data_IF_120863088100
#
_entry.id   IF_120863088100
#
_cell.length_a   1.000
_cell.length_b   1.000
_cell.length_c   1.000
_cell.angle_alpha   90.00
_cell.angle_beta   90.00
_cell.angle_gamma   90.00
#
_symmetry.space_group_name_H-M   'P 1'
#
loop_
_entity.id
_entity.type
_entity.pdbx_description
1 polymer ?
#
# COMPACT_ATOMS: atom_id res chain seq x y z
N UNK A 1 -20.27 -54.75 -48.05
CA UNK A 1 -20.28 -53.71 -47.19
C UNK A 1 -19.31 -52.92 -46.20
N UNK A 2 -17.63 -53.33 -45.80
CA UNK A 2 -16.97 -52.86 -45.94
C UNK A 2 -16.53 -51.83 -46.05
N UNK A 3 -16.56 -51.66 -47.90
CA UNK A 3 -16.16 -50.18 -47.93
C UNK A 3 -16.99 -49.08 -47.71
N UNK A 4 -17.96 -49.13 -47.44
CA UNK A 4 -18.74 -48.23 -46.59
C UNK A 4 -18.73 -47.26 -45.25
N UNK A 5 -18.05 -48.40 -44.47
CA UNK A 5 -17.84 -48.36 -43.16
C UNK A 5 -15.89 -47.56 -43.14
N UNK A 6 -15.48 -48.26 -43.98
CA UNK A 6 -13.75 -47.51 -44.68
C UNK A 6 -14.39 -46.02 -44.46
N UNK A 7 -15.20 -45.71 -46.13
CA UNK A 7 -15.42 -44.26 -46.63
C UNK A 7 -15.53 -43.26 -45.16
N UNK A 8 -16.70 -43.42 -44.63
CA UNK A 8 -17.42 -42.79 -43.54
C UNK A 8 -16.08 -42.44 -42.05
N UNK A 9 -15.27 -43.14 -42.10
CA UNK A 9 -13.90 -43.26 -41.42
C UNK A 9 -13.09 -42.49 -41.55
N UNK A 10 -12.99 -42.00 -42.88
CA UNK A 10 -11.58 -41.58 -43.64
C UNK A 10 -12.44 -40.25 -43.86
N UNK A 11 -13.79 -39.94 -43.70
CA UNK A 11 -14.51 -38.64 -44.12
C UNK A 11 -13.92 -37.83 -42.27
N UNK A 12 -14.39 -38.88 -41.39
CA UNK A 12 -14.31 -38.65 -40.30
C UNK A 12 -12.90 -37.70 -39.60
N UNK A 13 -11.93 -38.75 -40.08
CA UNK A 13 -10.54 -38.31 -39.85
C UNK A 13 -10.01 -37.16 -40.58
N UNK A 14 -10.58 -36.86 -41.41
CA UNK A 14 -10.49 -35.32 -42.15
C UNK A 14 -11.48 -33.93 -41.62
N UNK A 15 -12.36 -34.36 -40.73
CA UNK A 15 -13.40 -33.49 -39.77
C UNK A 15 -12.47 -33.33 -38.39
N UNK A 16 -11.74 -34.37 -37.96
CA UNK A 16 -10.83 -34.11 -36.77
C UNK A 16 -9.62 -33.47 -37.12
N UNK A 17 -9.09 -33.27 -37.94
CA UNK A 17 -8.03 -32.66 -38.22
C UNK A 17 -8.29 -31.32 -38.55
N UNK A 18 -9.30 -30.85 -38.94
CA UNK A 18 -9.50 -29.09 -39.21
C UNK A 18 -9.82 -28.45 -37.76
N UNK A 19 -10.44 -29.26 -36.47
CA UNK A 19 -11.35 -29.02 -35.93
C UNK A 19 -9.68 -28.51 -34.79
N UNK A 20 -8.64 -29.05 -34.70
CA UNK A 20 -7.13 -28.71 -34.08
C UNK A 20 -6.42 -27.81 -34.54
N UNK A 21 -7.33 -26.47 -34.50
CA UNK A 21 -6.93 -24.92 -34.96
C UNK A 21 -6.15 -24.58 -33.73
N UNK A 22 -4.95 -24.70 -33.07
CA UNK A 22 -4.05 -23.96 -32.41
C UNK A 22 -3.96 -22.55 -32.18
N UNK A 23 -3.71 -21.76 -30.88
CA UNK A 23 -3.31 -20.28 -30.63
C UNK A 23 -1.72 -20.22 -32.22
N UNK A 24 -2.15 -18.95 -32.63
CA UNK A 24 -1.26 -18.83 -33.66
C UNK A 24 -0.32 -18.24 -32.86
N UNK A 25 1.54 -17.99 -32.81
CA UNK A 25 2.12 -17.31 -32.30
C UNK A 25 1.80 -15.86 -32.51
N UNK A 26 1.37 -15.66 -33.73
CA UNK A 26 0.78 -14.13 -33.71
C UNK A 26 0.12 -13.33 -33.15
N UNK A 27 -0.90 -14.62 -32.95
CA UNK A 27 -1.78 -13.53 -32.09
C UNK A 27 -1.73 -13.76 -30.11
N UNK A 28 -0.36 -14.72 -29.91
CA UNK A 28 -0.07 -14.77 -28.42
C UNK A 28 1.19 -13.21 -28.68
N UNK A 29 1.89 -13.31 -29.74
CA UNK A 29 2.62 -11.78 -29.99
C UNK A 29 2.19 -10.54 -29.78
N UNK A 30 0.80 -10.51 -30.62
CA UNK A 30 0.16 -9.35 -30.62
C UNK A 30 -0.11 -8.76 -29.30
N UNK A 31 -1.24 -9.98 -27.91
CA UNK A 31 -1.40 -9.70 -27.29
C UNK A 31 -0.43 -8.97 -25.73
N UNK A 32 0.74 -9.47 -25.93
CA UNK A 32 2.06 -9.22 -25.14
C UNK A 32 2.23 -8.49 -25.45
N UNK A 33 2.26 -7.49 -26.96
CA UNK A 33 2.82 -6.61 -27.06
C UNK A 33 1.49 -5.27 -26.52
N UNK A 34 0.53 -5.51 -26.77
CA UNK A 34 -0.44 -4.70 -26.51
C UNK A 34 -0.43 -4.48 -24.72
N UNK A 35 -0.40 -6.07 -24.04
CA UNK A 35 -0.49 -5.94 -22.14
C UNK A 35 1.24 -5.28 -21.88
N UNK A 36 2.32 -5.18 -23.05
CA UNK A 36 3.28 -4.52 -22.42
C UNK A 36 3.27 -2.71 -22.71
N UNK A 37 2.48 -2.68 -23.38
CA UNK A 37 2.01 -0.76 -23.12
C UNK A 37 1.11 -0.56 -22.36
N UNK A 38 0.54 -1.46 -22.00
CA UNK A 38 -0.43 -1.11 -20.98
C UNK A 38 -0.04 -0.94 -19.24
N UNK A 39 0.90 -1.72 -19.44
CA UNK A 39 2.25 -1.85 -18.13
C UNK A 39 2.89 -1.01 -18.43
N UNK A 40 3.53 -0.53 -19.14
CA UNK A 40 4.88 0.55 -19.69
C UNK A 40 3.75 1.75 -18.77
N UNK A 41 2.57 2.02 -19.03
CA UNK A 41 1.72 3.56 -18.32
C UNK A 41 1.58 3.61 -17.10
N UNK A 42 0.47 1.94 -16.99
CA UNK A 42 -0.11 1.95 -15.53
C UNK A 42 0.82 1.36 -14.43
N UNK A 43 2.50 0.80 -14.18
CA UNK A 43 3.24 1.10 -12.88
C UNK A 43 3.52 2.57 -12.66
N UNK A 44 3.89 3.39 -13.23
CA UNK A 44 4.32 4.52 -12.67
C UNK A 44 2.96 5.54 -12.44
N UNK A 45 2.08 5.16 -12.44
CA UNK A 45 0.88 5.78 -12.34
C UNK A 45 0.70 5.18 -10.99
N UNK A 46 0.44 4.04 -10.83
CA UNK A 46 0.00 3.24 -10.10
C UNK A 46 0.86 3.44 -8.83
N UNK A 47 2.12 3.55 -8.68
CA UNK A 47 3.29 3.88 -7.98
C UNK A 47 3.42 5.24 -7.08
N UNK A 48 2.39 6.10 -8.27
CA UNK A 48 2.32 7.67 -7.82
C UNK A 48 1.01 7.47 -6.68
N UNK A 49 0.07 6.75 -6.92
CA UNK A 49 -0.97 6.37 -6.45
C UNK A 49 -0.80 5.84 -5.18
N UNK A 50 -0.18 4.97 -4.93
CA UNK A 50 0.18 3.86 -4.10
C UNK A 50 0.97 5.26 -3.19
N UNK A 51 2.01 5.71 -3.39
CA UNK A 51 2.78 7.00 -2.39
C UNK A 51 1.76 7.95 -1.73
N UNK A 52 0.95 8.52 -2.86
CA UNK A 52 -0.17 9.40 -2.19
C UNK A 52 -0.87 8.77 -0.80
N UNK A 53 -1.87 7.89 -1.30
CA UNK A 53 -1.97 6.79 -0.40
C UNK A 53 -1.51 6.49 1.37
N UNK A 54 0.18 6.66 0.84
CA UNK A 54 0.97 6.07 2.07
C UNK A 54 1.19 7.68 2.80
N UNK A 55 0.84 8.65 2.08
CA UNK A 55 1.03 10.19 2.38
C UNK A 55 0.03 10.56 3.60
N UNK A 56 -1.13 9.75 2.41
CA UNK A 56 -2.41 10.62 3.27
C UNK A 56 -2.73 9.67 4.49
N UNK A 57 -1.94 8.40 4.35
CA UNK A 57 -2.29 7.31 5.63
C UNK A 57 -1.31 8.02 6.99
N UNK A 58 0.16 8.30 7.08
CA UNK A 58 1.06 8.73 7.67
C UNK A 58 0.39 9.96 8.35
N UNK A 59 -0.32 11.21 7.22
CA UNK A 59 -1.18 12.35 7.91
C UNK A 59 -2.07 11.73 9.16
N UNK A 60 -2.84 10.76 8.43
CA UNK A 60 -4.20 10.50 9.19
C UNK A 60 -3.62 10.06 10.77
N UNK A 61 -2.63 9.25 10.70
CA UNK A 61 -2.09 8.15 12.10
C UNK A 61 -0.83 8.90 12.86
N UNK A 62 -1.11 10.49 12.13
CA UNK A 62 -0.01 11.35 13.12
C UNK A 62 -1.02 12.16 14.26
N UNK A 63 -2.18 12.62 13.22
CA UNK A 63 -3.33 12.79 13.88
C UNK A 63 -3.94 12.04 15.51
N UNK A 64 -3.92 11.14 14.95
CA UNK A 64 -4.30 9.98 16.19
C UNK A 64 -3.13 9.62 16.87
N UNK A 65 -2.38 9.73 16.47
CA UNK A 65 -0.86 9.89 17.26
C UNK A 65 -1.25 10.76 18.45
N UNK A 66 -1.47 12.19 18.03
CA UNK A 66 -1.30 13.50 18.53
C UNK A 66 -2.49 13.29 19.46
N UNK A 67 -3.75 13.26 19.46
CA UNK A 67 -4.54 12.69 20.46
C UNK A 67 -4.66 11.55 21.43
N UNK A 68 -3.77 10.42 21.39
CA UNK A 68 -3.31 9.24 21.96
C UNK A 68 -2.37 9.89 22.98
N UNK A 69 -1.37 10.31 22.45
CA UNK A 69 -0.38 11.67 23.20
C UNK A 69 -0.80 12.68 24.30
N UNK A 70 -1.95 13.20 24.05
CA UNK A 70 -2.73 14.09 24.66
C UNK A 70 -3.56 12.84 25.88
N UNK A 71 -4.35 12.16 25.04
CA UNK A 71 -4.99 11.63 26.08
C UNK A 71 -3.72 10.44 27.15
N UNK A 72 -2.62 9.98 26.66
CA UNK A 72 -2.03 9.94 27.71
C UNK A 72 -1.11 10.53 28.86
N UNK A 73 -0.80 11.65 28.36
CA UNK A 73 -0.52 12.70 29.64
C UNK A 73 -1.84 13.21 30.09
N UNK A 74 -2.99 12.99 29.33
CA UNK A 74 -4.06 13.45 30.39
C UNK A 74 -4.89 12.33 31.22
N UNK A 75 -4.38 11.16 31.47
CA UNK A 75 -4.13 9.94 32.51
C UNK A 75 -2.81 10.06 33.21
N UNK A 76 -2.13 10.34 33.31
CA UNK A 76 -0.97 10.64 34.17
C UNK A 76 -0.31 11.94 33.69
N UNK A 77 -0.19 13.11 34.54
CA UNK A 77 0.09 14.39 33.91
C UNK A 77 1.84 13.78 33.83
N UNK A 78 2.60 13.48 35.18
CA UNK A 78 3.80 13.16 35.40
C UNK A 78 4.18 12.10 34.70
N UNK A 79 3.90 11.25 33.67
CA UNK A 79 4.02 10.06 33.44
C UNK A 79 5.41 10.76 32.42
N UNK A 80 6.38 10.26 32.40
CA UNK A 80 7.69 9.64 31.49
C UNK A 80 7.06 10.09 29.58
N UNK A 81 7.29 10.49 28.84
CA UNK A 81 7.07 10.70 27.38
C UNK A 81 6.66 8.80 27.01
N UNK A 82 6.32 9.22 26.43
CA UNK A 82 5.54 7.72 25.50
C UNK A 82 7.07 7.29 24.32
N UNK A 83 7.34 5.98 24.81
CA UNK A 83 8.49 4.95 24.64
C UNK A 83 7.95 4.86 22.91
N UNK A 84 9.31 4.74 22.62
CA UNK A 84 9.12 4.37 20.69
C UNK A 84 9.28 2.68 20.78
N UNK A 85 8.66 2.13 19.91
CA UNK A 85 7.71 2.75 18.61
C UNK A 85 6.28 3.16 19.65
N UNK A 86 5.53 4.16 19.26
CA UNK A 86 4.42 5.08 19.92
C UNK A 86 3.22 4.16 19.82
N UNK A 87 3.38 2.85 19.27
CA UNK A 87 2.23 1.82 19.06
C UNK A 87 2.41 1.13 20.79
N UNK A 88 3.47 0.59 21.03
CA UNK A 88 3.79 0.23 22.15
C UNK A 88 2.89 1.28 23.30
N UNK A 89 3.52 2.35 23.91
CA UNK A 89 2.59 3.07 24.70
C UNK A 89 1.58 4.04 24.59
N UNK A 90 1.31 4.10 23.26
CA UNK A 90 -0.05 4.92 22.85
C UNK A 90 -1.22 3.66 22.40
N UNK A 91 -1.15 2.35 22.39
CA UNK A 91 -2.01 1.34 21.88
C UNK A 91 -3.44 1.20 22.66
N UNK A 92 -2.81 1.16 24.33
CA UNK A 92 -4.18 1.48 25.21
C UNK A 92 -4.51 2.85 25.22
N UNK A 93 -4.24 3.45 24.28
CA UNK A 93 -4.98 5.35 24.53
C UNK A 93 -5.59 5.68 22.66
N UNK A 94 -5.67 4.20 22.26
CA UNK A 94 -6.27 4.04 20.43
C UNK A 94 -5.33 4.25 19.59
N UNK A 95 -4.41 4.46 19.57
CA UNK A 95 -2.85 4.52 18.86
C UNK A 95 -2.88 2.89 17.84
N UNK A 96 -3.04 3.15 16.79
CA UNK A 96 -2.49 1.93 15.64
C UNK A 96 -1.70 2.77 14.68
N UNK A 97 -0.58 1.80 14.54
CA UNK A 97 0.16 2.26 12.97
C UNK A 97 0.34 1.82 12.45
N UNK A 98 0.09 2.36 11.06
CA UNK A 98 -0.80 1.66 9.60
C UNK A 98 0.09 1.42 8.92
N UNK A 99 -0.09 0.37 8.08
CA UNK A 99 1.51 -0.41 6.63
C UNK A 99 1.57 0.53 6.20
N UNK A 100 1.59 2.02 5.83
CA UNK A 100 1.56 3.53 5.35
C UNK A 100 2.50 4.13 6.01
N UNK A 101 3.44 3.44 7.42
CA UNK A 101 4.24 4.24 7.73
C UNK A 101 5.50 3.31 7.73
N UNK A 102 6.78 4.10 7.53
CA UNK A 102 7.94 3.64 7.99
C UNK A 102 8.88 3.92 9.31
N UNK A 103 8.24 4.59 9.88
CA UNK A 103 8.29 5.33 11.40
C UNK A 103 7.45 6.23 11.87
N UNK A 104 6.87 6.02 13.52
CA UNK A 104 6.75 6.66 13.78
C UNK A 104 7.70 7.41 15.18
N UNK A 105 8.13 8.48 15.58
CA UNK A 105 8.69 9.13 16.65
C UNK A 105 8.36 9.98 16.97
N UNK A 106 8.23 10.48 18.74
CA UNK A 106 8.32 11.45 18.84
C UNK A 106 9.42 12.24 19.17
N UNK A 107 9.18 12.84 19.04
CA UNK A 107 11.16 14.38 18.77
C UNK A 107 10.63 15.58 20.15
N UNK A 108 11.49 15.38 20.90
CA UNK A 108 11.58 16.94 21.21
C UNK A 108 12.87 16.39 22.30
N UNK A 109 13.74 17.49 22.56
CA UNK A 109 14.73 17.40 24.14
C UNK A 109 14.09 17.20 25.57
N UNK A 110 12.84 17.30 25.77
CA UNK A 110 11.94 17.01 26.52
C UNK A 110 10.57 16.76 26.50
N UNK A 111 9.93 16.24 25.39
CA UNK A 111 8.26 16.64 25.30
C UNK A 111 7.30 15.87 26.73
N UNK A 112 6.78 17.32 26.84
CA UNK A 112 5.50 16.98 27.90
C UNK A 112 4.45 17.62 27.42
N UNK A 113 2.97 17.31 28.28
CA UNK A 113 1.73 17.24 27.56
C UNK A 113 1.50 18.89 27.08
N UNK A 114 2.77 19.92 27.20
CA UNK A 114 2.13 21.03 26.64
C UNK A 114 3.12 21.54 25.84
N UNK A 115 4.24 20.59 25.26
CA UNK A 115 4.85 20.94 23.99
C UNK A 115 5.42 19.37 23.57
N UNK A 116 5.10 19.07 22.39
CA UNK A 116 5.92 17.51 21.95
C UNK A 116 5.57 17.74 19.81
N UNK A 117 6.48 17.14 19.61
CA UNK A 117 6.49 17.29 17.81
C UNK A 117 6.58 15.44 17.73
N UNK A 118 5.84 15.06 16.69
CA UNK A 118 5.72 13.47 16.66
C UNK A 118 5.83 13.53 15.23
N UNK A 119 6.93 12.74 14.79
CA UNK A 119 7.26 12.87 13.45
C UNK A 119 6.91 11.31 12.77
N UNK A 120 6.57 11.24 11.44
CA UNK A 120 5.85 9.91 10.35
C UNK A 120 6.84 10.16 9.69
N UNK A 121 7.55 8.99 8.96
CA UNK A 121 7.88 8.87 7.60
C UNK A 121 6.99 8.04 7.10
N UNK A 122 6.51 8.48 5.99
CA UNK A 122 5.25 7.95 5.12
C UNK A 122 5.91 6.50 4.45
N UNK A 123 5.42 5.77 3.79
CA UNK A 123 6.12 4.23 3.29
C UNK A 123 6.43 4.85 1.64
N UNK A 124 6.25 6.61 1.66
CA UNK A 124 6.75 6.39 0.37
C UNK A 124 7.80 7.73 0.35
N UNK A 125 8.82 7.71 1.81
CA UNK A 125 9.92 8.16 1.89
C UNK A 125 9.65 10.18 2.03
N UNK A 126 8.53 10.16 2.58
CA UNK A 126 7.92 11.30 2.73
C UNK A 126 7.86 12.05 4.39
N UNK A 127 8.43 12.79 4.84
CA UNK A 127 8.84 12.73 6.24
C UNK A 127 7.22 14.52 6.77
N UNK A 128 6.59 13.70 7.59
CA UNK A 128 5.45 14.69 8.41
C UNK A 128 5.91 14.97 9.47
N UNK A 129 5.27 16.10 10.64
CA UNK A 129 5.09 16.33 11.54
C UNK A 129 3.44 16.81 11.98
N UNK A 130 3.22 16.88 13.49
CA UNK A 130 2.43 17.22 14.23
C UNK A 130 3.12 17.73 15.58
N UNK A 131 2.94 19.10 15.95
CA UNK A 131 2.56 19.32 17.22
C UNK A 131 1.58 19.37 18.02
N UNK A 132 1.47 19.61 19.58
CA UNK A 132 0.55 19.95 20.20
C UNK A 132 -0.68 21.01 19.62
N UNK A 133 -0.11 21.86 19.34
CA UNK A 133 -0.91 23.06 18.56
C UNK A 133 -1.44 23.35 17.15
N UNK A 134 -0.49 22.70 16.64
CA UNK A 134 -0.34 22.69 15.03
C UNK A 134 -1.58 21.45 14.29
N UNK A 135 -1.62 21.81 12.94
CA UNK A 135 -1.95 20.98 11.83
C UNK A 135 -0.61 19.89 11.46
N UNK A 136 -0.92 19.17 10.78
CA UNK A 136 0.14 17.78 9.81
C UNK A 136 0.89 18.88 8.78
N UNK A 137 2.11 18.83 9.17
CA UNK A 137 2.78 20.16 8.33
C UNK A 137 3.55 18.93 7.75
N UNK A 138 4.62 18.97 6.80
CA UNK A 138 5.63 18.77 5.77
C UNK A 138 7.00 19.29 6.44
N UNK A 139 7.75 17.93 6.17
CA UNK A 139 9.02 18.45 6.90
C UNK A 139 9.42 17.80 8.23
N UNK A 140 10.75 17.56 8.33
CA UNK A 140 10.95 16.80 10.11
C UNK A 140 10.35 17.96 11.02
N UNK A 141 10.36 17.65 12.28
CA UNK A 141 10.40 17.88 13.60
C UNK A 141 12.20 18.56 13.86
#
# INVERSE_FOLDING_TARGET
>A
MIKRILESLEQRRTQLKDEDKGFTLIELLVVVIIIGILVAIAIPVYIGLQNGARDSAAQSDLTNAKIATIAYWADDPDAAAPATPLSTSLGNFGYVESDGLDSAALFSGTPTSASFCIEATSGAGNEFHITESTEVAENGC
#
